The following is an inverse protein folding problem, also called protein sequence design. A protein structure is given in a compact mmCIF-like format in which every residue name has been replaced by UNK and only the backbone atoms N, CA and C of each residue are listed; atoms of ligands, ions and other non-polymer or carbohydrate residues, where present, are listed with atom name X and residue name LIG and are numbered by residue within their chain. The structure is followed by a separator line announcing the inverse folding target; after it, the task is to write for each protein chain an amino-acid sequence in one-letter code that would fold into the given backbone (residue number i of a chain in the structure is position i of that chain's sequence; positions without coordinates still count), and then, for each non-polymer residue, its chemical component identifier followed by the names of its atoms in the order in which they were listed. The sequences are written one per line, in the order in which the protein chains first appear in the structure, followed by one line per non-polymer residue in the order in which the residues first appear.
data_IF_556686020838
#
_entry.id   IF_556686020838
#
_cell.length_a   1.000
_cell.length_b   1.000
_cell.length_c   1.000
_cell.angle_alpha   90.00
_cell.angle_beta   90.00
_cell.angle_gamma   90.00
#
_symmetry.space_group_name_H-M   'P 1'
#
loop_
_entity.id
_entity.type
_entity.pdbx_description
1 polymer ?
#
# COMPACT_ATOMS: atom_id res chain seq x y z
N UNK A 1 -12.20 -3.21 -3.41
CA UNK A 1 -12.35 -2.30 -3.06
C UNK A 1 -10.72 -1.58 -3.32
N UNK A 2 -10.93 -0.33 -3.84
CA UNK A 2 -10.14 0.51 -4.59
C UNK A 2 -9.54 1.27 -2.87
N UNK A 3 -8.09 0.69 -3.38
CA UNK A 3 -7.42 1.24 -2.10
C UNK A 3 -5.66 1.88 -2.66
N UNK A 4 -5.04 2.95 -2.71
CA UNK A 4 -4.00 3.68 -2.67
C UNK A 4 -2.94 3.32 -1.74
N UNK A 5 -1.99 2.35 -2.21
CA UNK A 5 -0.80 2.54 -1.72
C UNK A 5 1.01 3.04 -2.02
N UNK A 6 1.02 3.57 -0.87
CA UNK A 6 2.17 4.57 -0.85
C UNK A 6 3.00 3.86 0.15
N UNK A 7 4.33 4.77 0.24
CA UNK A 7 5.48 4.32 1.40
C UNK A 7 6.70 3.80 0.72
N UNK A 8 6.23 3.35 -0.29
CA UNK A 8 7.33 2.04 -1.68
C UNK A 8 8.13 2.97 -2.20
N UNK A 9 8.70 4.40 -1.69
CA UNK A 9 9.45 5.08 -2.07
C UNK A 9 9.46 5.53 -3.56
N UNK A 10 8.80 4.60 -4.48
CA UNK A 10 8.72 5.18 -6.10
C UNK A 10 6.78 5.22 -6.21
N UNK A 11 6.51 6.54 -5.68
CA UNK A 11 5.13 7.05 -5.99
C UNK A 11 4.39 6.41 -5.42
N UNK A 12 2.71 6.06 -5.98
CA UNK A 12 1.96 5.28 -5.47
C UNK A 12 0.91 4.45 -6.34
N UNK A 13 0.91 3.28 -5.86
CA UNK A 13 0.28 2.44 -6.58
C UNK A 13 -1.36 2.24 -6.05
N UNK A 14 -2.00 2.22 -7.61
CA UNK A 14 -4.13 1.62 -7.06
C UNK A 14 -4.29 0.46 -7.18
N UNK A 15 -5.02 -0.38 -6.30
CA UNK A 15 -5.36 -1.53 -6.74
C UNK A 15 -6.47 -2.06 -5.89
N UNK A 16 -7.51 -2.95 -6.61
CA UNK A 16 -8.35 -3.58 -5.89
C UNK A 16 -7.93 -4.64 -4.90
N UNK A 17 -8.26 -4.58 -3.35
CA UNK A 17 -8.09 -5.35 -2.66
C UNK A 17 -9.33 -6.12 -2.15
N UNK A 18 -9.07 -7.28 -1.96
CA UNK A 18 -10.48 -7.77 -1.65
C UNK A 18 -10.26 -7.84 0.06
N UNK A 19 -9.47 -7.77 0.94
CA UNK A 19 -9.45 -7.51 2.53
C UNK A 19 -8.53 -6.68 2.77
N UNK A 20 -8.57 -5.72 3.20
CA UNK A 20 -7.75 -4.62 4.01
C UNK A 20 -7.01 -4.72 5.25
N UNK A 21 -5.10 -4.95 4.87
CA UNK A 21 -4.53 -5.64 5.67
C UNK A 21 -4.38 -4.54 6.72
N UNK A 22 -4.10 -5.18 7.87
CA UNK A 22 -4.10 -4.34 8.96
C UNK A 22 -3.02 -3.50 9.63
N UNK A 23 -2.35 -2.32 9.93
CA UNK A 23 -1.20 -2.25 10.68
C UNK A 23 -0.58 -3.45 11.18
N UNK A 24 0.79 -3.18 10.92
CA UNK A 24 1.81 -4.19 11.38
C UNK A 24 1.75 -5.59 10.73
N UNK A 25 0.77 -6.01 9.84
CA UNK A 25 1.06 -6.88 9.02
C UNK A 25 1.84 -6.73 7.92
N UNK A 26 2.53 -8.16 7.58
CA UNK A 26 3.72 -8.16 6.55
C UNK A 26 2.81 -7.93 5.23
N UNK A 27 3.62 -7.37 3.98
CA UNK A 27 2.54 -7.53 2.63
C UNK A 27 3.77 -7.83 1.94
N UNK A 28 3.29 -8.09 0.47
CA UNK A 28 4.57 -8.38 -0.60
C UNK A 28 3.40 -7.86 -2.00
N UNK A 29 3.93 -7.12 -2.19
CA UNK A 29 3.61 -6.12 -3.87
C UNK A 29 4.38 -6.61 -4.82
N UNK A 30 4.07 -7.00 -5.75
CA UNK A 30 4.44 -7.39 -7.28
C UNK A 30 3.88 -6.02 -8.45
N UNK A 31 4.77 -5.39 -8.66
CA UNK A 31 4.45 -4.30 -9.44
C UNK A 31 4.90 -4.45 -10.63
N UNK A 32 5.20 -5.14 -11.47
CA UNK A 32 5.62 -5.22 -12.99
C UNK A 32 6.29 -6.59 -12.87
N UNK A 33 6.88 -6.92 -14.03
CA UNK A 33 7.26 -8.58 -14.74
C UNK A 33 8.59 -9.07 -13.48
N UNK A 34 9.25 -8.09 -13.00
CA UNK A 34 10.59 -8.36 -12.01
C UNK A 34 10.58 -7.24 -10.95
N UNK A 35 9.39 -6.55 -10.62
CA UNK A 35 9.38 -5.54 -9.59
C UNK A 35 8.81 -6.27 -8.71
N UNK A 36 9.14 -6.11 -7.10
CA UNK A 36 8.65 -6.55 -5.86
C UNK A 36 9.06 -5.81 -5.33
N UNK A 37 8.41 -5.72 -3.50
CA UNK A 37 8.30 -4.94 -2.64
C UNK A 37 7.43 -5.89 -1.74
N UNK A 38 8.52 -5.97 -0.61
CA UNK A 38 8.10 -6.15 0.83
C UNK A 38 8.61 -5.31 1.71
N UNK A 39 7.10 -5.43 2.47
CA UNK A 39 6.98 -4.16 4.06
C UNK A 39 5.83 -4.32 4.84
N UNK A 40 6.15 -3.67 5.84
CA UNK A 40 5.14 -3.48 6.98
C UNK A 40 4.14 -2.33 6.79
N UNK A 41 3.00 -2.81 7.40
CA UNK A 41 1.73 -1.87 7.22
C UNK A 41 1.52 -1.37 8.47
N UNK A 42 2.43 0.55 8.04
CA UNK A 42 2.67 0.92 9.14
C UNK A 42 1.00 2.19 9.30
N UNK A 43 0.29 2.39 8.11
CA UNK A 43 -0.86 2.94 8.71
C UNK A 43 -2.20 2.39 7.72
N UNK A 44 -3.55 2.25 8.15
CA UNK A 44 -4.41 1.95 7.07
C UNK A 44 -5.45 3.25 6.99
N UNK A 45 -5.57 4.01 6.63
CA UNK A 45 -6.79 5.43 6.21
C UNK A 45 -7.78 5.13 5.49
N UNK A 46 -8.84 5.65 5.81
CA UNK A 46 -9.96 5.89 5.33
C UNK A 46 -10.76 7.16 4.93
N UNK A 47 -9.97 7.54 4.23
CA UNK A 47 -10.73 8.91 3.61
C UNK A 47 -11.65 8.79 3.09
N UNK A 48 -13.08 9.50 3.92
CA UNK A 48 -14.27 9.94 3.73
C UNK A 48 -14.81 11.09 3.55
N UNK A 49 -14.92 11.50 2.15
CA UNK A 49 -15.83 12.69 1.87
C UNK A 49 -17.00 12.52 1.40
N UNK A 50 -17.61 12.75 2.26
CA UNK A 50 -19.26 12.95 2.21
C UNK A 50 -20.08 14.04 0.85
N UNK A 51 -18.92 15.39 1.55
CA UNK A 51 -19.31 16.63 -0.11
C UNK A 51 -19.54 15.94 -1.48
N UNK A 52 -18.27 15.34 -1.68
CA UNK A 52 -18.15 14.74 -2.78
C UNK A 52 -18.48 13.07 -3.04
N UNK A 53 -19.09 12.63 -2.23
CA UNK A 53 -19.91 10.92 -1.98
C UNK A 53 -18.34 10.10 -2.41
N UNK A 54 -16.97 10.66 -1.54
CA UNK A 54 -15.98 9.78 -2.30
C UNK A 54 -15.75 9.25 -0.88
N UNK A 55 -15.07 7.76 -1.13
CA UNK A 55 -14.42 7.13 -0.32
C UNK A 55 -13.49 6.14 -0.65
N UNK A 56 -12.11 6.14 -0.37
CA UNK A 56 -10.84 5.94 -0.56
C UNK A 56 -10.24 5.19 0.48
N UNK A 57 -9.63 4.08 0.18
CA UNK A 57 -8.97 3.27 1.26
C UNK A 57 -6.93 3.96 0.86
N UNK A 58 -6.29 4.44 2.17
CA UNK A 58 -5.08 4.41 2.18
C UNK A 58 -4.24 3.43 3.05
N UNK A 59 -3.05 3.15 2.23
CA UNK A 59 -2.52 2.28 2.87
C UNK A 59 -1.14 2.64 2.65
N UNK A 60 -0.03 2.57 4.17
CA UNK A 60 1.03 3.28 3.87
C UNK A 60 1.81 2.26 4.17
N UNK A 61 3.04 2.03 3.79
CA UNK A 61 4.12 0.91 3.73
C UNK A 61 5.29 1.14 4.28
N UNK A 62 6.24 0.86 4.83
CA UNK A 62 7.18 0.66 5.14
C UNK A 62 8.16 -0.53 4.62
N UNK A 63 8.64 -0.40 3.75
CA UNK A 63 9.58 -1.47 2.88
C UNK A 63 10.26 -2.38 3.98
N UNK A 64 10.27 -3.08 4.09
CA UNK A 64 11.67 -4.23 4.73
C UNK A 64 12.75 -3.90 3.94
N UNK A 65 14.51 -3.10 4.96
CA UNK A 65 15.00 -2.68 4.15
C UNK A 65 15.68 -4.15 3.14
N UNK A 66 15.68 -4.34 2.04
CA UNK A 66 16.24 -4.80 1.01
C UNK A 66 17.55 -4.16 1.03
N UNK A 67 18.60 -4.86 1.67
CA UNK A 67 19.64 -4.46 1.10
C UNK A 67 19.82 -4.83 -0.04
N UNK A 68 19.34 -4.08 -1.40
CA UNK A 68 19.98 -4.32 -2.64
C UNK A 68 21.45 -4.56 -2.75
N UNK A 69 21.87 -5.90 -2.70
CA UNK A 69 23.13 -6.09 -2.64
C UNK A 69 23.53 -5.73 -4.29
N UNK A 70 24.73 -4.78 -4.73
CA UNK A 70 24.75 -4.46 -5.96
C UNK A 70 25.04 -5.49 -6.96
#
# INVERSE_FOLDING_TARGET
MLAEITGMGQGSITVELQMIPRKGESVKIMYGPDAELEGEVVSVNHYINQNANQHKVQIKIRPFNLLIIA
#
